data_IF_705059192118
#
_entry.id   IF_705059192118
#
_cell.length_a   1.000
_cell.length_b   1.000
_cell.length_c   1.000
_cell.angle_alpha   90.00
_cell.angle_beta   90.00
_cell.angle_gamma   90.00
#
_symmetry.space_group_name_H-M   'P 1'
#
loop_
_entity.id
_entity.type
_entity.pdbx_description
1 polymer ?
#
# COMPACT_ATOMS: atom_id res chain seq x y z
N UNK A 1 -2.25 13.82 -4.99
CA UNK A 1 -2.83 13.29 -5.74
C UNK A 1 -4.25 13.32 -5.93
N UNK A 2 -4.30 14.26 -7.07
CA UNK A 2 -6.13 14.30 -7.26
C UNK A 2 -7.16 13.06 -7.34
N UNK A 3 -8.40 13.22 -7.07
CA UNK A 3 -8.73 11.96 -6.52
C UNK A 3 -9.26 11.08 -7.55
N UNK A 4 -8.86 9.98 -7.69
CA UNK A 4 -9.74 9.29 -9.17
C UNK A 4 -10.69 9.07 -8.81
N UNK A 5 -11.85 10.30 -8.79
CA UNK A 5 -13.17 9.84 -9.22
C UNK A 5 -13.85 9.91 -10.31
N UNK A 6 -14.06 8.35 -11.29
CA UNK A 6 -14.45 8.68 -12.80
C UNK A 6 -14.24 7.22 -13.02
N UNK A 7 -14.83 6.32 -13.23
CA UNK A 7 -14.44 5.56 -14.38
C UNK A 7 -14.36 5.90 -15.94
N UNK A 8 -14.00 6.68 -15.67
CA UNK A 8 -13.57 7.45 -17.70
C UNK A 8 -12.02 6.54 -17.64
N UNK A 9 -11.87 6.82 -18.98
CA UNK A 9 -10.41 6.39 -19.39
C UNK A 9 -9.71 7.82 -19.91
N UNK A 10 -8.37 8.03 -19.00
CA UNK A 10 -7.73 8.84 -19.59
C UNK A 10 -6.92 9.32 -20.42
N UNK A 11 -6.71 10.46 -21.02
CA UNK A 11 -6.42 10.99 -22.25
C UNK A 11 -4.90 10.76 -22.14
N UNK A 12 -3.93 10.43 -23.19
CA UNK A 12 -2.50 10.61 -22.88
C UNK A 12 -1.97 10.94 -21.97
N UNK A 13 -2.67 12.58 -22.56
CA UNK A 13 -1.31 13.84 -21.92
C UNK A 13 -1.75 13.85 -20.22
N UNK A 14 -3.09 13.42 -20.11
CA UNK A 14 -4.02 13.43 -18.77
C UNK A 14 -2.86 12.44 -17.94
N UNK A 15 -2.20 11.15 -18.14
CA UNK A 15 -1.72 9.96 -17.42
C UNK A 15 -0.34 10.57 -17.75
N UNK A 16 0.12 11.20 -18.69
CA UNK A 16 1.51 11.85 -19.31
C UNK A 16 1.49 13.28 -17.63
N UNK A 17 1.09 13.61 -17.28
CA UNK A 17 0.71 14.81 -16.30
C UNK A 17 1.00 13.77 -15.02
N UNK A 18 -0.09 12.40 -14.79
CA UNK A 18 -0.14 11.64 -13.61
C UNK A 18 1.24 11.12 -13.20
N UNK A 19 1.94 10.59 -14.06
CA UNK A 19 3.23 10.08 -14.12
C UNK A 19 4.03 10.90 -13.95
N UNK A 20 4.59 11.92 -13.96
CA UNK A 20 5.50 12.97 -13.58
C UNK A 20 4.96 13.56 -12.13
N UNK A 21 3.40 13.73 -12.17
CA UNK A 21 3.22 14.21 -10.58
C UNK A 21 3.92 12.78 -9.46
N UNK A 22 3.60 11.77 -9.99
CA UNK A 22 4.69 10.22 -9.16
C UNK A 22 5.87 10.54 -9.14
N UNK A 23 6.77 11.23 -9.91
CA UNK A 23 7.91 11.30 -10.25
C UNK A 23 8.25 12.79 -9.76
N UNK A 24 7.48 13.39 -9.54
CA UNK A 24 7.91 14.34 -8.19
C UNK A 24 7.51 14.47 -6.94
N UNK A 25 6.99 13.46 -6.65
CA UNK A 25 6.89 12.94 -5.26
C UNK A 25 7.67 12.13 -4.84
N UNK A 26 8.35 11.02 -5.44
CA UNK A 26 9.72 10.35 -5.58
C UNK A 26 11.12 11.29 -5.78
N UNK A 27 11.10 12.88 -5.50
CA UNK A 27 12.30 13.56 -5.94
C UNK A 27 11.78 15.31 -5.26
N UNK A 28 11.22 14.97 -3.72
CA UNK A 28 11.47 16.20 -3.10
C UNK A 28 13.07 16.72 -2.96
N UNK A 29 13.21 17.83 -2.18
CA UNK A 29 14.24 17.81 -1.68
C UNK A 29 15.10 17.57 -0.31
N UNK A 30 16.08 17.10 -0.67
CA UNK A 30 16.80 15.99 0.50
C UNK A 30 15.83 14.83 -0.03
N UNK A 31 15.37 14.18 -1.32
CA UNK A 31 15.10 13.15 -1.20
C UNK A 31 16.46 11.91 -0.77
N UNK A 32 15.84 10.55 -0.49
CA UNK A 32 17.40 9.23 -0.66
C UNK A 32 17.79 9.47 -2.22
N UNK A 33 18.93 9.01 -2.36
CA UNK A 33 19.57 8.95 -3.84
C UNK A 33 18.55 7.09 -4.05
N UNK A 34 18.32 6.93 -3.17
CA UNK A 34 17.64 5.00 -3.51
C UNK A 34 16.14 5.33 -4.22
N UNK A 35 15.68 6.61 -3.91
CA UNK A 35 14.31 7.18 -4.87
C UNK A 35 14.30 7.34 -6.13
N UNK A 36 15.93 7.87 -6.48
CA UNK A 36 15.94 8.21 -7.88
C UNK A 36 15.12 7.19 -8.78
N UNK A 37 15.70 6.03 -8.85
CA UNK A 37 15.23 5.33 -9.78
C UNK A 37 13.63 4.79 -9.86
N UNK A 38 13.01 5.19 -9.07
CA UNK A 38 11.22 5.39 -8.99
C UNK A 38 11.27 6.11 -10.08
N UNK A 39 11.67 7.88 -9.80
CA UNK A 39 11.31 8.76 -9.89
C UNK A 39 11.73 8.77 -11.51
N UNK A 40 12.96 8.40 -11.91
CA UNK A 40 13.70 8.05 -13.48
C UNK A 40 12.50 7.31 -14.24
N UNK A 41 11.63 6.07 -13.44
CA UNK A 41 10.87 4.96 -14.02
C UNK A 41 9.36 5.96 -14.28
N UNK A 42 9.07 7.44 -14.01
CA UNK A 42 7.87 7.52 -14.03
C UNK A 42 8.29 8.77 -14.70
N UNK A 43 9.10 9.07 -14.78
CA UNK A 43 10.14 10.50 -15.57
C UNK A 43 10.07 9.79 -17.48
N UNK A 44 10.17 8.36 -17.46
CA UNK A 44 10.70 7.53 -18.86
C UNK A 44 9.16 7.30 -19.13
N UNK A 45 8.49 6.91 -18.28
CA UNK A 45 6.95 6.67 -18.92
C UNK A 45 6.25 7.59 -19.28
N UNK A 46 6.18 8.55 -18.64
CA UNK A 46 5.86 9.93 -19.26
C UNK A 46 6.13 10.63 -20.43
N UNK A 47 7.67 9.93 -20.47
CA UNK A 47 8.38 10.48 -22.13
C UNK A 47 8.31 9.54 -23.08
N UNK A 48 7.54 8.45 -23.02
CA UNK A 48 7.29 6.89 -23.77
C UNK A 48 6.09 7.18 -24.68
N UNK A 49 5.63 7.68 -25.92
CA UNK A 49 4.55 7.78 -26.63
C UNK A 49 3.67 7.22 -26.46
N UNK A 50 4.15 6.00 -27.39
CA UNK A 50 3.69 4.36 -27.10
C UNK A 50 3.24 3.13 -26.30
N UNK A 51 4.00 3.98 -25.23
CA UNK A 51 3.48 3.12 -23.77
C UNK A 51 1.93 4.01 -23.10
N UNK A 52 2.59 5.28 -23.71
CA UNK A 52 0.88 5.93 -22.76
C UNK A 52 0.22 6.04 -23.95
N UNK A 53 0.45 5.30 -25.28
CA UNK A 53 -1.25 5.11 -26.09
C UNK A 53 -1.65 3.62 -25.34
N UNK A 54 -0.79 2.84 -25.27
CA UNK A 54 -1.32 1.61 -24.83
C UNK A 54 -1.68 1.57 -23.47
N UNK A 55 -1.33 2.29 -22.18
CA UNK A 55 -2.23 2.74 -20.93
C UNK A 55 -3.23 3.41 -20.84
N UNK A 56 -3.69 4.99 -22.14
CA UNK A 56 -4.91 5.17 -21.85
C UNK A 56 -5.86 4.24 -22.15
N UNK A 57 -5.85 3.54 -22.76
CA UNK A 57 -7.13 2.46 -22.83
C UNK A 57 -7.47 1.66 -21.21
N UNK A 58 -6.87 1.99 -20.12
CA UNK A 58 -7.35 1.42 -19.27
C UNK A 58 -8.08 2.66 -18.52
N UNK A 59 -9.18 1.90 -17.64
CA UNK A 59 -9.91 3.01 -16.79
C UNK A 59 -8.95 3.78 -15.93
N UNK A 60 -9.59 4.77 -15.42
CA UNK A 60 -8.35 5.49 -14.32
C UNK A 60 -8.30 5.08 -13.01
N UNK A 61 -9.50 4.51 -12.80
CA UNK A 61 -9.47 3.52 -11.10
C UNK A 61 -7.93 2.26 -10.89
N UNK A 62 -7.80 1.65 -12.42
CA UNK A 62 -6.90 0.61 -12.70
C UNK A 62 -5.63 1.44 -12.24
N UNK A 63 -5.23 2.65 -12.21
CA UNK A 63 -3.82 3.53 -12.17
C UNK A 63 -3.07 2.43 -12.67
N UNK A 64 -3.01 3.40 -14.38
CA UNK A 64 -2.60 2.88 -15.34
C UNK A 64 -1.29 3.31 -15.66
N UNK A 65 -0.37 4.16 -15.16
CA UNK A 65 0.64 4.79 -14.72
C UNK A 65 1.97 3.97 -13.59
N UNK A 66 0.86 3.46 -12.61
CA UNK A 66 1.40 3.08 -11.76
C UNK A 66 2.01 0.84 -12.14
N UNK A 67 0.38 1.01 -13.00
CA UNK A 67 0.19 -0.63 -13.31
C UNK A 67 1.60 -1.17 -14.90
N UNK A 68 1.74 -0.10 -15.10
CA UNK A 68 2.90 0.40 -16.64
C UNK A 68 4.03 0.09 -15.88
N UNK A 69 4.44 0.68 -14.75
CA UNK A 69 5.59 0.57 -14.18
C UNK A 69 5.77 -0.65 -12.90
N UNK A 70 4.68 -1.59 -12.81
CA UNK A 70 4.81 -2.95 -12.37
C UNK A 70 4.90 -3.99 -13.22
N UNK A 71 4.45 -3.63 -14.55
CA UNK A 71 4.85 -4.11 -15.84
C UNK A 71 5.64 -4.71 -16.22
N UNK A 72 6.71 -3.05 -16.21
CA UNK A 72 7.96 -2.85 -16.74
C UNK A 72 8.78 -3.53 -15.84
N UNK A 73 8.70 -3.39 -14.53
CA UNK A 73 9.26 -4.49 -13.39
C UNK A 73 9.48 -6.14 -13.26
N UNK A 74 7.69 -6.24 -13.93
CA UNK A 74 7.72 -7.38 -13.69
C UNK A 74 8.64 -9.05 -14.87
N UNK A 75 8.48 -7.56 -15.90
CA UNK A 75 8.96 -8.04 -17.37
C UNK A 75 10.81 -8.05 -17.20
N UNK A 76 11.09 -6.82 -16.84
CA UNK A 76 12.63 -6.63 -16.31
C UNK A 76 12.98 -7.92 -15.23
N UNK A 77 12.25 -8.01 -14.28
CA UNK A 77 12.88 -9.50 -13.57
C UNK A 77 13.09 -10.88 -13.85
N UNK A 78 11.74 -10.88 -14.68
CA UNK A 78 11.61 -12.23 -15.64
C UNK A 78 12.44 -12.56 -17.08
N UNK A 79 12.87 -11.62 -17.71
CA UNK A 79 13.45 -11.48 -18.76
C UNK A 79 14.91 -11.13 -18.79
N UNK A 80 15.30 -11.44 -17.09
CA UNK A 80 17.12 -11.14 -17.30
C UNK A 80 17.34 -12.59 -17.78
N UNK A 81 19.03 -12.08 -18.24
CA UNK A 81 19.77 -10.82 -18.25
C UNK A 81 19.43 -10.00 -19.21
N UNK A 82 18.78 -8.40 -18.98
CA UNK A 82 18.75 -7.30 -19.76
C UNK A 82 19.67 -6.40 -19.42
N UNK A 83 19.77 -5.19 -20.12
CA UNK A 83 20.40 -3.97 -19.51
C UNK A 83 19.61 -3.35 -18.66
N UNK A 84 18.54 -3.18 -18.70
CA UNK A 84 17.45 -2.35 -17.97
C UNK A 84 17.86 -2.96 -16.26
N UNK A 85 17.75 -4.48 -16.36
CA UNK A 85 17.77 -4.97 -15.32
C UNK A 85 19.20 -4.63 -14.46
N UNK A 86 19.96 -4.16 -14.56
CA UNK A 86 21.29 -3.72 -13.80
C UNK A 86 20.67 -2.54 -13.26
N UNK A 87 19.51 -2.14 -12.93
CA UNK A 87 19.31 -1.01 -12.41
C UNK A 87 17.93 -1.30 -11.18
N UNK A 88 17.52 -2.13 -11.67
CA UNK A 88 16.24 -2.61 -11.00
C UNK A 88 17.07 -3.97 -9.74
N UNK A 89 16.47 -3.23 -8.06
CA UNK A 89 17.37 -4.15 -7.19
C UNK A 89 16.51 -5.75 -7.07
N UNK A 90 17.29 -6.34 -6.21
CA UNK A 90 16.80 -7.80 -5.63
C UNK A 90 16.44 -7.56 -4.23
N UNK A 91 15.81 -7.92 -3.85
CA UNK A 91 15.25 -8.74 -2.10
C UNK A 91 16.72 -9.14 -1.36
N UNK A 92 16.94 -8.03 -0.64
CA UNK A 92 18.33 -8.46 0.23
C UNK A 92 19.57 -7.80 -0.48
N UNK A 93 19.50 -7.59 -2.06
CA UNK A 93 20.38 -6.95 -2.20
C UNK A 93 20.90 -5.57 -2.01
N UNK A 94 22.12 -4.72 -2.25
CA UNK A 94 22.26 -3.70 -2.33
C UNK A 94 21.61 -2.88 -3.66
N UNK A 95 21.40 -1.47 -3.13
CA UNK A 95 20.64 -0.68 -4.23
C UNK A 95 21.61 0.23 -5.18
N UNK A 96 21.41 -0.47 -6.64
CA UNK A 96 21.99 -0.38 -7.60
C UNK A 96 22.55 1.04 -8.16
N UNK A 97 23.84 0.97 -8.63
CA UNK A 97 23.85 2.58 -8.81
C UNK A 97 22.75 3.14 -10.03
N UNK A 98 22.84 4.30 -9.98
CA UNK A 98 21.74 5.19 -11.19
C UNK A 98 22.74 5.57 -12.07
N UNK A 99 22.52 5.64 -13.19
CA UNK A 99 23.23 6.88 -14.32
C UNK A 99 22.58 7.11 -15.36
N UNK A 100 23.30 7.84 -16.39
CA UNK A 100 21.92 8.18 -17.38
C UNK A 100 22.31 7.27 -18.64
N UNK A 101 22.65 5.78 -18.71
CA UNK A 101 22.05 5.02 -19.09
C UNK A 101 21.03 4.07 -19.20
N UNK A 102 20.35 4.40 -18.09
CA UNK A 102 18.95 4.45 -17.98
C UNK A 102 17.66 4.34 -18.48
N UNK A 103 18.02 5.81 -19.01
CA UNK A 103 16.90 6.22 -20.18
C UNK A 103 17.03 5.80 -21.46
N UNK A 104 17.98 5.32 -22.24
CA UNK A 104 18.32 4.41 -23.37
C UNK A 104 17.93 2.48 -23.05
N UNK A 105 18.36 2.44 -22.17
CA UNK A 105 17.83 0.91 -22.22
C UNK A 105 16.17 0.60 -21.65
N UNK A 106 15.46 1.97 -20.95
CA UNK A 106 14.82 1.84 -20.68
C UNK A 106 13.95 1.89 -21.85
N UNK A 107 14.19 2.83 -22.38
CA UNK A 107 13.46 2.84 -24.50
C UNK A 107 13.62 1.54 -25.14
N UNK A 108 14.74 1.09 -25.43
CA UNK A 108 15.16 -0.02 -25.76
C UNK A 108 13.84 -1.25 -25.37
N UNK A 109 13.87 -1.27 -24.33
CA UNK A 109 12.99 -2.19 -23.73
C UNK A 109 11.91 -2.28 -23.74
N UNK A 110 11.51 -1.17 -23.52
CA UNK A 110 9.92 -0.45 -23.73
C UNK A 110 9.37 -1.49 -25.31
N UNK A 111 10.36 -0.59 -26.37
CA UNK A 111 9.89 -0.67 -27.40
C UNK A 111 10.01 -2.03 -27.85
N UNK A 112 11.07 -3.15 -27.48
CA UNK A 112 10.49 -4.20 -27.42
C UNK A 112 9.48 -5.39 -26.80
N UNK A 113 9.20 -4.49 -25.74
CA UNK A 113 8.21 -5.32 -24.89
C UNK A 113 6.75 -4.49 -24.80
N UNK A 114 6.46 -3.92 -25.32
CA UNK A 114 5.26 -3.31 -25.31
C UNK A 114 3.91 -3.38 -25.57
N UNK A 115 4.16 -4.58 -26.39
CA UNK A 115 2.84 -5.57 -26.57
C UNK A 115 2.76 -6.33 -24.92
N UNK A 116 3.13 -6.82 -24.68
CA UNK A 116 4.01 -7.75 -23.10
C UNK A 116 3.32 -7.03 -21.92
N UNK A 117 3.94 -5.42 -21.80
CA UNK A 117 3.70 -4.83 -21.01
C UNK A 117 2.07 -4.15 -21.26
N UNK A 118 1.18 -4.02 -22.59
CA UNK A 118 0.18 -3.69 -22.38
C UNK A 118 -1.16 -5.33 -21.56
N UNK A 119 -0.44 -6.27 -22.33
CA UNK A 119 -0.83 -7.25 -21.91
C UNK A 119 -1.15 -7.75 -20.24
N UNK A 120 0.01 -7.35 -19.68
CA UNK A 120 0.00 -7.42 -18.33
C UNK A 120 -0.84 -6.50 -17.66
N UNK A 121 -0.93 -4.93 -18.35
CA UNK A 121 -2.30 -4.05 -17.90
C UNK A 121 -3.33 -4.76 -17.81
N UNK A 122 -3.88 -4.87 -18.65
CA UNK A 122 -5.39 -5.48 -19.22
C UNK A 122 -5.59 -6.86 -18.35
N UNK A 123 -4.68 -7.91 -17.91
CA UNK A 123 -5.17 -8.76 -16.91
C UNK A 123 -4.75 -9.00 -15.93
N UNK A 124 -4.21 -7.86 -15.20
CA UNK A 124 -3.68 -7.53 -13.70
C UNK A 124 -3.98 -6.55 -13.36
N UNK A 125 -3.97 -6.33 -12.25
CA UNK A 125 -4.58 -5.31 -11.03
C UNK A 125 -3.00 -4.93 -10.52
N UNK A 126 -3.01 -3.22 -10.32
CA UNK A 126 -1.96 -2.67 -9.58
C UNK A 126 -2.34 -3.02 -8.13
N UNK A 127 -0.95 -3.80 -6.84
CA UNK A 127 -1.21 -4.11 -5.64
C UNK A 127 -0.61 -3.14 -5.38
N UNK A 128 -1.20 -2.54 -4.33
CA UNK A 128 0.05 -1.52 -3.27
C UNK A 128 -0.03 -2.04 -1.46
N UNK A 129 0.99 -2.71 -1.59
CA UNK A 129 1.13 -3.45 -0.45
C UNK A 129 2.79 -2.82 0.65
N UNK A 130 2.66 -1.33 0.83
CA UNK A 130 3.47 -0.52 1.07
C UNK A 130 3.55 -0.96 3.33
N UNK A 131 4.50 -2.01 3.66
CA UNK A 131 4.55 -2.17 4.98
C UNK A 131 4.48 -1.19 5.55
N UNK A 132 5.35 -0.48 5.24
CA UNK A 132 5.76 0.57 6.26
C UNK A 132 4.64 1.62 6.93
N UNK A 133 3.55 1.56 6.57
CA UNK A 133 1.88 1.84 6.62
C UNK A 133 1.55 1.28 8.15
N UNK A 134 2.01 0.14 8.71
CA UNK A 134 1.85 -0.88 9.81
C UNK A 134 2.13 0.37 11.08
N UNK A 135 3.24 0.77 10.51
CA UNK A 135 3.83 1.49 11.73
C UNK A 135 2.55 2.59 12.10
N UNK A 136 2.01 3.44 11.05
CA UNK A 136 0.82 4.33 11.57
C UNK A 136 -0.46 3.98 12.29
N UNK A 137 -0.55 2.61 11.83
CA UNK A 137 -2.11 1.59 11.81
C UNK A 137 -1.78 1.19 13.60
N UNK A 138 -0.73 1.04 13.65
CA UNK A 138 0.12 0.19 14.82
C UNK A 138 -0.40 1.25 16.19
N UNK A 139 0.61 3.00 15.88
CA UNK A 139 0.16 4.15 16.47
C UNK A 139 -1.47 3.87 16.79
N UNK A 140 -2.37 3.97 16.03
CA UNK A 140 -3.40 4.25 15.91
C UNK A 140 -3.98 3.09 16.91
N UNK A 141 -3.65 1.78 16.71
CA UNK A 141 -4.52 0.51 18.01
C UNK A 141 -3.69 1.13 19.04
N UNK A 142 -2.73 1.48 19.12
CA UNK A 142 -1.94 1.38 20.68
C UNK A 142 -2.79 2.83 21.61
N UNK A 143 -2.80 3.74 21.04
CA UNK A 143 -3.86 5.05 21.31
C UNK A 143 -5.12 4.36 21.31
N UNK A 144 -5.64 4.14 20.53
CA UNK A 144 -7.17 3.57 20.78
C UNK A 144 -7.58 2.79 21.59
N UNK A 145 -6.53 1.91 22.10
CA UNK A 145 -6.85 1.01 23.17
C UNK A 145 -5.77 1.28 24.27
N UNK A 146 -5.66 2.39 24.57
CA UNK A 146 -4.92 2.82 25.96
C UNK A 146 -6.40 2.79 26.87
N UNK A 147 -5.73 2.19 27.95
CA UNK A 147 -7.12 1.60 28.99
C UNK A 147 -7.85 0.55 29.13
N UNK A 148 -7.08 -0.23 27.84
CA UNK A 148 -7.80 -1.29 27.49
C UNK A 148 -7.00 -2.58 27.52
N UNK A 149 -7.18 -3.44 28.84
CA UNK A 149 -6.20 -4.63 28.57
C UNK A 149 -6.51 -5.62 27.56
N UNK A 150 -7.77 -5.85 26.73
CA UNK A 150 -8.47 -6.57 26.22
C UNK A 150 -8.09 -6.89 25.19
N UNK A 151 -7.94 -8.45 24.26
CA UNK A 151 -7.47 -8.80 23.17
C UNK A 151 -8.49 -8.18 22.16
N UNK A 152 -8.30 -7.77 20.76
CA UNK A 152 -8.84 -6.82 19.65
C UNK A 152 -9.42 -7.81 18.49
N UNK A 153 -10.12 -7.82 18.24
CA UNK A 153 -9.93 -8.36 16.45
C UNK A 153 -9.84 -6.96 15.72
N UNK A 154 -8.68 -7.60 14.42
CA UNK A 154 -8.42 -6.62 13.33
C UNK A 154 -8.87 -7.30 12.30
N UNK A 155 -9.58 -6.03 11.73
CA UNK A 155 -10.22 -6.54 10.03
C UNK A 155 -9.36 -5.05 9.47
N UNK A 156 -8.99 -5.60 8.40
CA UNK A 156 -8.29 -4.48 7.41
C UNK A 156 -8.72 -4.65 6.29
N UNK A 157 -9.47 -3.33 5.76
CA UNK A 157 -10.26 -3.12 4.27
C UNK A 157 -9.56 -2.47 3.38
N UNK A 158 -9.53 -3.81 2.01
CA UNK A 158 -8.42 -3.37 1.02
C UNK A 158 -7.25 -4.00 1.31
N UNK A 159 -6.83 -4.94 1.96
CA UNK A 159 -5.53 -5.74 2.73
C UNK A 159 -4.83 -5.88 1.52
N UNK A 160 -5.20 -6.38 0.55
CA UNK A 160 -3.79 -6.60 -0.48
C UNK A 160 -3.80 -8.13 -0.21
N UNK A 161 -2.61 -8.07 -0.03
CA UNK A 161 -1.58 -9.49 0.94
C UNK A 161 -1.73 -10.17 1.94
N UNK A 162 -2.96 -9.14 2.61
CA UNK A 162 -2.60 -9.21 4.51
C UNK A 162 -1.45 -9.34 5.53
N UNK A 163 -0.56 -8.18 4.60
CA UNK A 163 0.45 -8.22 5.75
C UNK A 163 0.22 -6.99 6.39
N UNK A 164 -1.00 -6.24 6.30
CA UNK A 164 -1.17 -5.02 7.53
C UNK A 164 -1.60 -5.63 8.78
N UNK A 165 -2.80 -7.13 8.20
CA UNK A 165 -2.89 -7.94 9.35
C UNK A 165 -1.79 -8.59 10.13
N UNK A 166 -0.93 -8.63 9.98
CA UNK A 166 0.58 -8.81 10.95
C UNK A 166 1.30 -8.24 11.64
N UNK A 167 0.97 -7.16 11.82
CA UNK A 167 1.12 -5.50 11.84
C UNK A 167 1.39 -5.96 13.90
N UNK A 168 1.12 -6.83 14.23
CA UNK A 168 1.56 -7.31 16.07
C UNK A 168 2.96 -7.99 15.76
N UNK A 169 3.28 -8.70 15.09
CA UNK A 169 4.17 -9.63 14.75
C UNK A 169 5.11 -8.82 14.42
N UNK A 170 5.70 -7.71 14.28
CA UNK A 170 6.61 -6.51 13.49
C UNK A 170 7.28 -5.74 14.54
N UNK A 171 8.41 -5.74 14.50
CA UNK A 171 9.25 -4.58 15.34
C UNK A 171 9.15 -3.15 15.01
N UNK A 172 9.07 -2.00 15.64
CA UNK A 172 8.91 -0.72 15.52
C UNK A 172 10.25 -0.22 16.05
N UNK A 173 10.82 0.69 15.45
CA UNK A 173 11.69 1.48 16.06
C UNK A 173 10.83 2.99 15.44
N UNK A 174 10.34 3.92 16.61
CA UNK A 174 9.86 5.12 16.41
C UNK A 174 10.76 6.21 17.16
N UNK A 175 11.35 6.96 16.36
CA UNK A 175 12.24 7.92 17.13
C UNK A 175 13.66 6.93 17.84
N UNK A 176 13.76 6.98 19.12
CA UNK A 176 14.89 6.60 19.84
C UNK A 176 14.34 5.57 20.63
N UNK A 177 12.84 4.97 20.61
CA UNK A 177 12.26 3.93 21.20
C UNK A 177 11.70 2.86 20.45
N UNK A 178 12.16 1.18 21.06
CA UNK A 178 11.30 0.11 20.05
C UNK A 178 10.46 -0.37 20.52
N UNK A 179 9.63 -0.95 20.15
CA UNK A 179 8.27 -1.88 20.43
C UNK A 179 7.79 -2.50 19.65
N UNK A 180 7.29 -4.22 19.89
CA UNK A 180 7.08 -5.18 19.14
C UNK A 180 7.95 -6.38 19.62
N UNK A 181 7.35 -7.64 19.25
CA UNK A 181 8.84 -8.98 19.21
C UNK A 181 10.37 -8.34 19.05
N UNK A 182 10.78 -8.64 20.16
CA UNK A 182 12.22 -8.31 20.04
C UNK A 182 12.57 -9.09 19.24
N UNK A 183 12.50 -10.31 18.66
CA UNK A 183 12.91 -11.58 17.77
C UNK A 183 12.14 -11.03 16.57
N UNK A 184 11.25 -10.29 15.95
CA UNK A 184 10.72 -10.31 14.81
C UNK A 184 11.55 -10.34 13.60
N UNK A 185 11.67 -11.07 12.88
CA UNK A 185 12.54 -10.95 11.48
C UNK A 185 12.02 -9.60 10.53
N UNK A 186 10.99 -8.68 10.70
CA UNK A 186 11.04 -7.45 10.02
C UNK A 186 10.53 -6.13 11.40
N UNK A 187 11.65 -5.35 11.15
CA UNK A 187 11.56 -3.62 12.07
C UNK A 187 11.00 -3.02 11.08
N UNK A 188 10.51 -2.25 11.50
CA UNK A 188 9.79 -0.80 10.54
C UNK A 188 10.61 0.34 11.33
N UNK A 189 11.15 1.00 10.56
CA UNK A 189 11.99 2.72 11.41
C UNK A 189 10.53 3.57 10.54
N UNK A 190 10.65 4.26 11.82
CA UNK A 190 9.86 5.69 11.66
C UNK A 190 10.19 7.29 12.01
N UNK A 191 10.94 7.95 11.42
CA UNK A 191 11.10 9.04 12.03
C UNK A 191 10.20 9.97 12.55
N UNK A 192 10.25 10.54 13.93
CA UNK A 192 9.66 11.60 14.71
C UNK A 192 9.61 13.20 13.78
N UNK A 193 8.73 13.41 13.52
CA UNK A 193 8.56 14.57 12.75
C UNK A 193 7.58 15.54 13.53
N UNK A 194 7.68 16.73 14.05
CA UNK A 194 7.37 17.28 14.93
C UNK A 194 7.31 17.79 16.61
N UNK A 195 6.42 18.41 17.71
CA UNK A 195 7.05 18.72 18.78
C UNK A 195 6.38 17.60 19.50
N UNK A 196 5.16 16.68 18.86
CA UNK A 196 4.67 15.29 19.49
C UNK A 196 5.18 14.76 19.99
N UNK A 197 5.24 13.91 21.16
CA UNK A 197 5.66 12.44 21.01
C UNK A 197 5.02 11.39 20.81
N UNK A 198 4.99 10.51 19.78
CA UNK A 198 4.05 9.66 19.42
C UNK A 198 3.81 8.88 20.98
N UNK A 199 2.39 8.18 21.16
CA UNK A 199 1.64 7.21 22.07
C UNK A 199 2.61 6.38 22.32
N UNK A 200 2.57 5.41 23.78
CA UNK A 200 3.59 4.17 23.61
C UNK A 200 2.82 3.35 22.51
N UNK A 201 3.56 2.59 21.91
CA UNK A 201 3.68 1.40 20.65
C UNK A 201 3.07 0.20 21.48
N UNK A 202 2.37 0.24 22.31
CA UNK A 202 2.13 -1.12 23.32
C UNK A 202 0.79 -1.85 22.32
N UNK A 203 0.95 -2.65 22.00
CA UNK A 203 0.15 -3.06 21.57
C UNK A 203 -1.17 -3.99 21.94
N UNK A 204 -2.40 -4.23 21.89
CA UNK A 204 -3.14 -5.37 22.40
C UNK A 204 -3.19 -6.56 21.92
N UNK A 205 -3.38 -7.75 22.40
CA UNK A 205 -3.67 -8.91 21.46
C UNK A 205 -4.08 -8.84 20.24
N UNK A 206 -3.60 -9.38 19.45
CA UNK A 206 -4.87 -9.27 18.10
C UNK A 206 -5.11 -10.72 18.31
N UNK A 207 -5.88 -11.15 18.61
CA UNK A 207 -6.69 -12.59 17.90
C UNK A 207 -7.37 -13.12 17.62
N UNK A 208 -7.78 -12.29 16.91
CA UNK A 208 -8.71 -12.62 15.09
C UNK A 208 -8.27 -11.50 14.37
N UNK A 209 -8.03 -11.97 12.85
CA UNK A 209 -7.68 -11.21 11.85
C UNK A 209 -8.36 -11.75 10.50
N UNK A 210 -9.09 -10.70 10.59
CA UNK A 210 -9.59 -10.55 8.70
C UNK A 210 -9.30 -9.56 7.76
N UNK A 211 -8.91 -10.17 6.73
CA UNK A 211 -9.10 -8.95 5.34
C UNK A 211 -9.99 -9.04 4.74
N UNK A 212 -10.50 -7.74 3.63
CA UNK A 212 -11.44 -7.74 3.19
C UNK A 212 -10.70 -7.03 1.45
N UNK A 213 -10.88 -8.08 0.49
CA UNK A 213 -10.16 -7.25 -0.61
C UNK A 213 -11.14 -7.73 -1.66
N UNK A 214 -11.02 -6.90 -2.49
CA UNK A 214 -11.22 -6.76 -4.12
C UNK A 214 -10.82 -8.17 -5.15
N UNK A 215 -9.70 -8.47 -4.58
CA UNK A 215 -8.70 -9.42 -5.62
C UNK A 215 -7.83 -9.86 -4.49
N UNK A 216 -7.73 -10.56 -3.62
CA UNK A 216 -6.73 -11.06 -2.87
C UNK A 216 -5.86 -11.36 -3.46
N UNK A 217 -4.50 -11.28 -2.93
CA UNK A 217 -3.40 -12.26 -3.36
C UNK A 217 -3.21 -13.26 -2.55
N UNK A 218 -2.88 -14.50 -3.64
CA UNK A 218 -2.86 -15.17 -2.82
C UNK A 218 -1.35 -15.72 -2.76
N UNK A 219 -0.24 -15.71 -1.36
CA UNK A 219 0.90 -15.64 -1.43
C UNK A 219 1.62 -16.86 -1.93
N UNK A 220 1.02 -17.91 -1.66
CA UNK A 220 0.74 -19.47 -1.68
C UNK A 220 1.35 -19.39 -3.79
N UNK A 221 0.88 -18.41 -4.81
CA UNK A 221 1.59 -18.85 -6.03
C UNK A 221 2.47 -18.25 -6.25
N UNK A 222 3.48 -18.24 -6.79
CA UNK A 222 4.89 -17.85 -7.09
C UNK A 222 4.69 -16.64 -8.24
N UNK A 223 3.65 -16.78 -8.50
CA UNK A 223 3.52 -16.01 -9.78
C UNK A 223 2.35 -14.77 -9.16
N UNK A 224 1.56 -14.98 -8.44
CA UNK A 224 1.26 -13.61 -7.61
C UNK A 224 2.26 -12.96 -6.71
N UNK A 225 3.41 -13.20 -6.02
CA UNK A 225 4.14 -12.66 -5.33
C UNK A 225 4.79 -12.39 -5.90
N UNK A 226 5.32 -12.51 -7.22
CA UNK A 226 6.46 -12.03 -8.14
C UNK A 226 5.86 -10.69 -8.94
N UNK A 227 4.31 -10.50 -9.41
CA UNK A 227 3.62 -9.82 -9.39
C UNK A 227 3.37 -8.47 -8.39
N UNK A 228 2.81 -8.98 -7.01
CA UNK A 228 3.10 -8.33 -6.10
C UNK A 228 4.75 -7.30 -5.87
N UNK A 229 5.61 -8.16 -5.74
CA UNK A 229 7.44 -7.60 -5.71
C UNK A 229 7.47 -6.43 -7.02
N UNK A 230 6.76 -6.81 -7.98
CA UNK A 230 6.96 -5.83 -9.38
C UNK A 230 6.06 -4.54 -8.99
N UNK A 231 5.09 -4.81 -8.16
CA UNK A 231 4.08 -3.63 -7.77
C UNK A 231 4.58 -2.55 -6.71
N UNK A 232 5.77 -3.05 -6.36
CA UNK A 232 6.66 -2.57 -5.26
C UNK A 232 7.74 -1.28 -5.50
N UNK A 233 7.51 0.08 -4.70
CA UNK A 233 8.86 0.63 -5.61
C UNK A 233 10.28 0.26 -5.89
N UNK A 234 11.01 0.47 -6.92
CA UNK A 234 12.39 -0.66 -6.76
C UNK A 234 13.52 0.11 -6.04
N UNK A 235 13.00 -0.29 -4.67
CA UNK A 235 14.00 0.38 -3.64
C UNK A 235 14.42 -1.10 -3.15
N UNK A 236 15.45 -1.05 -3.25
CA UNK A 236 16.14 -2.35 -2.34
C UNK A 236 15.73 -2.53 -0.95
N UNK A 237 15.03 -1.59 0.00
CA UNK A 237 14.99 -1.51 1.53
C UNK A 237 13.24 -1.81 1.47
N UNK A 238 12.24 -1.10 0.04
CA UNK A 238 11.24 -1.42 0.34
C UNK A 238 10.40 -2.83 -0.06
N UNK A 239 12.14 -3.34 -1.27
CA UNK A 239 11.73 -5.20 -1.68
C UNK A 239 12.06 -5.89 -0.21
N UNK A 240 13.08 -5.45 0.53
CA UNK A 240 13.50 -6.40 1.57
C UNK A 240 12.15 -6.54 2.59
N UNK A 241 11.92 -5.08 3.18
CA UNK A 241 10.65 -5.12 3.93
C UNK A 241 9.03 -5.74 3.49
N UNK A 242 9.12 -5.91 2.20
CA UNK A 242 7.90 -6.09 1.08
C UNK A 242 8.33 -8.19 1.64
N UNK A 243 9.69 -8.67 1.11
CA UNK A 243 9.82 -10.11 1.49
C UNK A 243 9.74 -10.52 2.58
N UNK A 244 9.98 -9.68 3.59
CA UNK A 244 10.66 -10.21 5.33
C UNK A 244 8.50 -10.42 5.51
N UNK A 245 7.65 -9.28 5.31
CA UNK A 245 6.32 -8.86 5.64
C UNK A 245 5.84 -10.67 5.06
N UNK A 246 6.07 -10.73 3.51
CA UNK A 246 5.50 -11.97 2.86
C UNK A 246 5.71 -13.33 3.74
N UNK A 247 7.43 -13.40 4.15
CA UNK A 247 7.65 -14.51 4.80
C UNK A 247 6.71 -14.34 6.11
N UNK A 248 6.30 -13.50 6.58
CA UNK A 248 5.96 -13.54 8.37
C UNK A 248 4.01 -13.78 7.87
N UNK A 249 3.40 -13.23 6.59
CA UNK A 249 2.29 -13.43 6.65
C UNK A 249 2.00 -15.21 6.00
N UNK A 250 2.90 -15.49 4.77
CA UNK A 250 3.16 -16.78 4.62
C UNK A 250 3.27 -17.95 6.11
N UNK A 251 4.17 -17.77 6.47
CA UNK A 251 4.13 -18.30 8.66
C UNK A 251 2.96 -18.56 9.03
N UNK A 252 1.90 -17.26 9.21
CA UNK A 252 1.31 -16.72 9.95
C UNK A 252 -0.50 -16.56 8.83
N UNK A 253 -0.83 -16.99 8.08
CA UNK A 253 -1.87 -16.77 7.38
C UNK A 253 -2.97 -16.64 8.44
N UNK A 254 -3.65 -15.27 7.79
CA UNK A 254 -5.01 -14.66 7.94
C UNK A 254 -6.01 -15.10 7.30
N UNK A 255 -7.40 -15.01 7.61
CA UNK A 255 -8.58 -14.97 6.85
C UNK A 255 -8.80 -13.73 5.81
N UNK A 256 -8.58 -13.36 4.81
CA UNK A 256 -8.84 -12.76 3.80
C UNK A 256 -10.19 -13.69 2.92
N UNK A 257 -11.67 -12.41 2.68
CA UNK A 257 -12.55 -12.95 2.44
C UNK A 257 -12.53 -11.55 0.44
N UNK A 258 -13.12 -12.11 0.13
CA UNK A 258 -13.10 -11.99 -1.68
C UNK A 258 -14.24 -10.99 -1.51
N UNK A 259 -14.37 -9.58 -2.11
CA UNK A 259 -15.38 -8.61 -2.23
C UNK A 259 -15.50 -7.39 -1.83
N UNK A 260 -16.14 -6.65 -2.07
CA UNK A 260 -16.28 -4.98 -2.21
C UNK A 260 -16.40 -4.89 -0.57
N UNK A 261 -15.61 -3.95 0.22
CA UNK A 261 -15.74 -3.95 1.65
C UNK A 261 -16.49 -3.61 2.17
N UNK A 262 -17.69 -2.88 1.58
CA UNK A 262 -19.23 -2.38 2.29
C UNK A 262 -19.86 -3.62 2.07
N UNK A 263 -19.98 -4.59 1.18
CA UNK A 263 -20.78 -5.35 0.83
C UNK A 263 -20.65 -6.60 1.93
N UNK A 264 -18.99 -6.91 1.75
CA UNK A 264 -18.66 -7.97 3.22
C UNK A 264 -18.87 -7.46 4.00
N UNK A 265 -18.30 -6.29 4.84
CA UNK A 265 -17.87 -5.75 6.06
C UNK A 265 -18.97 -6.66 7.40
N UNK A 266 -20.20 -6.10 6.71
CA UNK A 266 -21.51 -6.50 7.92
C UNK A 266 -21.41 -8.35 8.73
N UNK A 267 -20.95 -8.96 7.30
CA UNK A 267 -20.88 -10.21 7.74
C UNK A 267 -19.83 -10.26 8.37
N UNK A 268 -18.97 -10.03 8.28
CA UNK A 268 -17.51 -10.06 9.20
C UNK A 268 -17.54 -9.73 10.26
N UNK A 269 -18.30 -8.34 10.43
CA UNK A 269 -18.70 -7.86 12.17
C UNK A 269 -19.32 -8.43 12.50
N UNK A 270 -20.78 -9.39 11.68
CA UNK A 270 -21.83 -10.31 12.61
C UNK A 270 -20.93 -11.80 12.95
N UNK A 271 -19.80 -12.18 12.62
CA UNK A 271 -19.31 -12.94 12.66
C UNK A 271 -18.25 -13.23 13.98
N UNK A 272 -17.50 -11.88 14.30
CA UNK A 272 -17.03 -11.68 15.28
C UNK A 272 -17.29 -11.64 16.63
N UNK A 273 -16.64 -12.05 18.05
CA UNK A 273 -17.74 -12.81 19.22
C UNK A 273 -17.98 -11.47 19.94
N UNK A 274 -19.43 -11.11 20.53
CA UNK A 274 -20.18 -9.63 21.07
C UNK A 274 -19.53 -9.01 21.22
N UNK A 275 -18.76 -9.41 22.59
CA UNK A 275 -17.82 -8.18 22.99
C UNK A 275 -16.75 -7.94 22.86
N UNK A 276 -15.87 -8.31 22.01
CA UNK A 276 -14.55 -8.03 21.62
C UNK A 276 -14.39 -6.96 20.76
N UNK A 277 -13.76 -6.05 21.22
CA UNK A 277 -12.90 -4.71 20.80
C UNK A 277 -12.74 -4.95 19.46
N UNK A 278 -13.22 -4.39 18.28
CA UNK A 278 -13.00 -4.48 16.80
C UNK A 278 -12.09 -3.12 16.07
N UNK A 279 -10.80 -3.44 15.74
CA UNK A 279 -10.27 -2.61 15.11
C UNK A 279 -10.48 -2.69 13.51
N UNK A 280 -10.86 -1.49 12.92
CA UNK A 280 -11.37 -1.73 11.39
C UNK A 280 -10.36 -0.53 10.75
N UNK A 281 -8.97 -1.33 10.07
CA UNK A 281 -7.97 -0.42 9.56
C UNK A 281 -8.73 0.18 7.82
N UNK A 282 -8.33 0.69 7.67
CA UNK A 282 -8.34 1.20 6.26
C UNK A 282 -6.53 2.31 6.16
N UNK A 283 -6.35 1.67 4.79
CA UNK A 283 -4.88 2.00 4.61
C UNK A 283 -4.87 2.65 3.10
N UNK A 284 -5.42 3.78 2.85
CA UNK A 284 -5.31 4.06 1.17
C UNK A 284 -6.57 3.64 0.72
N UNK A 285 -7.94 2.65 1.29
CA UNK A 285 -9.00 2.30 0.86
C UNK A 285 -10.40 2.95 0.08
N UNK A 286 -10.56 4.38 1.22
CA UNK A 286 -11.24 4.71 1.26
C UNK A 286 -11.39 5.63 0.18
N UNK A 287 -10.22 5.69 -0.25
CA UNK A 287 -9.48 6.89 -1.29
C UNK A 287 -9.58 6.74 -2.74
N UNK A 288 -10.13 4.98 -3.20
CA UNK A 288 -10.91 4.65 -4.08
C UNK A 288 -12.44 4.38 -4.13
N UNK A 289 -12.90 5.20 -3.27
CA UNK A 289 -14.63 5.22 -2.78
C UNK A 289 -15.27 6.15 -2.91
N UNK A 290 -16.47 6.10 -3.71
CA UNK A 290 -17.24 7.50 -4.02
C UNK A 290 -17.40 7.76 -2.91
N UNK A 291 -17.68 9.59 -2.61
CA UNK A 291 -18.69 10.20 -1.54
C UNK A 291 -19.13 9.10 -0.72
N UNK A 292 -20.36 9.07 -1.73
CA UNK A 292 -21.97 7.94 -1.03
C UNK A 292 -21.24 6.87 -0.50
N UNK A 293 -20.28 5.64 -1.24
CA UNK A 293 -19.83 4.55 -0.75
C UNK A 293 -18.89 4.86 0.42
N UNK A 294 -18.55 5.72 0.75
CA UNK A 294 -17.41 6.42 2.22
C UNK A 294 -18.63 6.43 3.04
N UNK A 295 -19.74 7.35 2.71
CA UNK A 295 -20.88 7.47 3.93
C UNK A 295 -21.53 5.83 4.24
N UNK A 296 -21.90 5.11 3.37
CA UNK A 296 -22.43 4.12 3.57
C UNK A 296 -21.26 2.68 3.98
N UNK A 297 -20.03 3.32 4.20
CA UNK A 297 -18.78 2.58 4.88
C UNK A 297 -19.03 3.19 6.43
N UNK A 298 -18.95 4.51 6.24
CA UNK A 298 -19.74 5.23 8.05
C UNK A 298 -20.31 4.48 8.69
N UNK A 299 -21.67 4.58 7.93
CA UNK A 299 -22.93 3.96 8.43
C UNK A 299 -22.59 2.94 9.10
N UNK A 300 -22.24 1.54 8.36
CA UNK A 300 -21.79 0.08 8.60
C UNK A 300 -21.51 0.32 10.06
N UNK A 301 -20.11 0.92 10.13
CA UNK A 301 -19.51 0.92 11.12
C UNK A 301 -19.94 1.18 12.34
N UNK A 302 -20.51 2.80 12.39
CA UNK A 302 -21.87 3.55 13.53
C UNK A 302 -23.01 2.41 13.68
N UNK A 303 -23.53 1.66 13.48
CA UNK A 303 -24.60 0.70 13.36
C UNK A 303 -23.44 -0.92 14.12
N UNK A 304 -22.26 -1.00 13.93
CA UNK A 304 -22.01 -1.79 14.67
C UNK A 304 -21.31 -1.60 15.86
N UNK A 305 -21.50 -0.45 16.22
CA UNK A 305 -20.51 0.68 17.23
C UNK A 305 -21.68 0.91 18.18
N UNK A 306 -23.10 0.29 18.08
CA UNK A 306 -23.96 0.59 18.74
C UNK A 306 -24.20 -0.64 19.44
N UNK A 307 -23.04 -1.84 19.07
CA UNK A 307 -23.47 -3.28 19.50
C UNK A 307 -22.47 -3.50 20.38
N UNK A 308 -21.22 -3.36 19.89
CA UNK A 308 -19.81 -3.43 20.54
C UNK A 308 -18.80 -2.51 20.49
N UNK A 309 -17.66 -2.37 20.89
CA UNK A 309 -16.68 -1.43 20.84
C UNK A 309 -16.04 -1.66 19.50
N UNK A 310 -16.15 -0.91 18.61
CA UNK A 310 -15.62 -0.14 17.11
C UNK A 310 -14.48 1.02 17.28
N UNK A 311 -13.40 0.65 16.89
CA UNK A 311 -12.53 1.87 16.53
C UNK A 311 -12.09 1.84 14.80
N UNK A 312 -12.32 2.60 14.19
CA UNK A 312 -11.94 3.03 12.59
C UNK A 312 -10.61 3.68 12.51
N UNK A 313 -9.85 3.22 11.65
CA UNK A 313 -8.40 3.96 11.66
C UNK A 313 -8.31 4.10 10.54
N UNK A 314 -8.32 5.21 9.79
CA UNK A 314 -8.09 5.56 8.47
C UNK A 314 -6.55 6.06 8.11
N UNK A 315 -6.08 5.75 7.08
CA UNK A 315 -4.73 6.42 6.76
C UNK A 315 -5.18 6.79 5.61
N UNK A 316 -6.05 7.62 5.36
CA UNK A 316 -6.34 8.16 4.12
C UNK A 316 -5.68 9.82 3.86
N UNK A 317 -5.86 10.61 2.85
CA UNK A 317 -5.59 11.62 2.82
C UNK A 317 -6.61 13.04 3.29
N UNK A 318 -6.28 13.44 4.10
CA UNK A 318 -7.30 14.13 5.36
C UNK A 318 -8.32 14.98 4.34
N UNK A 319 -8.55 15.19 2.75
CA UNK A 319 -9.61 15.78 2.19
C UNK A 319 -10.57 14.67 1.89
N UNK A 320 -10.19 13.24 2.22
CA UNK A 320 -10.92 12.44 1.90
C UNK A 320 -11.74 10.97 3.17
N UNK A 321 -11.70 11.93 4.09
CA UNK A 321 -12.32 11.77 5.55
C UNK A 321 -13.60 11.23 4.95
N UNK A 322 -14.14 10.14 5.89
CA UNK A 322 -16.10 9.68 5.51
C UNK A 322 -16.73 11.34 6.88
N UNK A 323 -16.28 11.75 7.55
CA UNK A 323 -17.03 12.62 8.72
C UNK A 323 -16.05 14.49 8.29
N UNK A 324 -15.41 14.63 6.99
CA UNK A 324 -14.87 15.53 7.64
C UNK A 324 -13.66 16.04 8.28
N UNK A 325 -13.61 17.58 8.75
CA UNK A 325 -12.21 17.53 8.99
C UNK A 325 -12.39 16.58 10.76
N UNK A 326 -13.50 15.94 11.42
CA UNK A 326 -13.57 15.24 12.75
C UNK A 326 -13.06 13.77 12.70
N UNK A 327 -12.40 13.64 11.52
CA UNK A 327 -12.15 11.84 11.33
C UNK A 327 -10.81 11.85 11.66
N UNK A 328 -10.15 12.71 11.62
CA UNK A 328 -8.63 12.21 12.23
C UNK A 328 -8.48 12.90 14.00
N UNK A 329 -9.38 12.14 14.85
CA UNK A 329 -9.01 11.98 15.98
C UNK A 329 -8.15 11.31 16.60
N UNK A 330 -6.73 12.19 16.55
CA UNK A 330 -5.88 11.27 17.59
C UNK A 330 -4.59 11.69 17.10
N UNK A 331 -3.90 12.66 16.27
CA UNK A 331 -3.19 12.59 15.85
C UNK A 331 -2.71 13.54 15.20
N UNK A 332 -2.14 15.10 15.83
CA UNK A 332 -2.22 16.33 14.89
C UNK A 332 -0.98 16.18 13.75
N UNK A 333 -1.28 16.29 12.65
CA UNK A 333 -0.51 16.08 11.48
C UNK A 333 0.10 17.47 11.62
N UNK A 334 1.10 17.59 11.21
CA UNK A 334 1.96 19.08 11.43
C UNK A 334 1.13 19.80 10.22
N UNK A 335 0.63 21.30 10.03
CA UNK A 335 0.34 21.98 9.37
C UNK A 335 1.78 22.69 8.86
N UNK A 336 1.89 22.24 7.51
CA UNK A 336 2.93 23.12 6.81
C UNK A 336 2.93 24.30 6.76
#
# INVERSE_FOLDING_TARGET
MAVLAGAGVPAADELRAQALGVARGWSPPGAPRSWRLTAALFEAIAAHDGLLDRLAVLPADRLPALLGSAAIAFLVRRDRPVPLAGYFPEPGAAQPRFDEGFFPAFRTFCAARLYDIAELCQGRRYQMNEVARCTQIALGIAAASAGSAGPVALVDLGTGAGLGLQLDRYRYRIGADAYGPAEASLTLDCEIRGPVAPPPASLPPVITRVGVELDPVDLADPAARAWLEACAPPEASALSRLAAAVDIARRHPATILAGDVIDVLPRVLAGLPPRQHVIVADAYTAVFLPEQRRAELAGVLAEAGQRRPVTWLSLDPLTLGPAGRDSVQGLPLPRR
#
